data_IF_219090139863
#
_entry.id   IF_219090139863
#
_cell.length_a   1.000
_cell.length_b   1.000
_cell.length_c   1.000
_cell.angle_alpha   90.00
_cell.angle_beta   90.00
_cell.angle_gamma   90.00
#
_symmetry.space_group_name_H-M   'P 1'
#
loop_
_entity.id
_entity.type
_entity.pdbx_description
1 polymer ?
#
# COMPACT_ATOMS: atom_id res chain seq x y z
N UNK A 1 0.44 2.62 45.68
CA UNK A 1 0.68 1.44 44.41
C UNK A 1 -0.37 2.27 43.86
N UNK A 2 0.07 2.81 42.54
CA UNK A 2 -0.55 3.39 41.28
C UNK A 2 0.66 3.65 40.37
N UNK A 3 0.32 2.82 39.20
CA UNK A 3 1.21 2.33 38.51
C UNK A 3 0.54 2.37 37.17
N UNK A 4 0.92 3.55 36.55
CA UNK A 4 0.30 4.37 34.63
C UNK A 4 1.23 3.15 34.32
N UNK A 5 0.43 2.44 33.27
CA UNK A 5 0.75 2.02 32.13
C UNK A 5 1.12 3.31 30.88
N UNK A 6 2.09 3.94 31.23
CA UNK A 6 1.83 4.94 29.90
C UNK A 6 2.33 3.64 28.73
N UNK A 7 1.21 3.38 28.18
CA UNK A 7 1.51 2.78 26.58
C UNK A 7 3.15 3.91 25.99
N UNK A 8 3.94 2.84 25.92
CA UNK A 8 5.09 3.40 25.16
C UNK A 8 4.75 3.70 23.74
N UNK A 9 4.52 5.14 23.58
CA UNK A 9 3.87 5.97 22.54
C UNK A 9 5.47 5.90 21.34
N UNK A 10 5.54 4.47 20.55
CA UNK A 10 6.39 4.36 19.69
C UNK A 10 6.61 6.07 19.09
N UNK A 11 8.71 5.81 19.02
CA UNK A 11 8.84 7.32 18.19
C UNK A 11 7.78 7.34 17.21
N UNK A 12 6.89 8.15 16.95
CA UNK A 12 6.50 9.20 16.08
C UNK A 12 8.12 9.98 15.58
N UNK A 13 8.78 9.44 14.37
CA UNK A 13 9.57 10.36 13.91
C UNK A 13 8.74 11.07 13.31
N UNK A 14 8.92 12.47 12.75
CA UNK A 14 8.58 13.14 11.65
C UNK A 14 8.19 12.71 10.52
N UNK A 15 7.42 11.67 10.08
CA UNK A 15 7.13 11.21 8.80
C UNK A 15 6.25 12.12 8.11
N UNK A 16 6.32 12.63 7.36
CA UNK A 16 5.47 13.19 6.72
C UNK A 16 4.02 12.74 6.46
N UNK A 17 3.25 13.19 5.36
CA UNK A 17 2.08 12.31 4.79
C UNK A 17 2.18 10.95 4.39
N UNK A 18 1.44 9.85 5.07
CA UNK A 18 2.05 8.30 4.48
C UNK A 18 2.18 8.48 2.88
N UNK A 19 2.64 7.70 2.38
CA UNK A 19 2.70 7.38 0.46
C UNK A 19 1.37 6.71 0.02
N UNK A 20 1.09 7.79 -0.55
CA UNK A 20 -0.23 7.73 -1.02
C UNK A 20 -0.12 6.39 -2.50
N UNK A 21 -1.02 5.90 -3.01
CA UNK A 21 -1.68 5.04 -4.15
C UNK A 21 -3.00 5.08 -4.80
N UNK A 22 -3.10 5.82 -6.43
CA UNK A 22 -3.84 6.17 -6.81
C UNK A 22 -4.52 5.29 -7.61
N UNK A 23 -4.01 4.50 -7.86
CA UNK A 23 -3.96 3.41 -9.02
C UNK A 23 -3.83 3.57 -10.09
N UNK A 24 -3.35 4.32 -10.83
CA UNK A 24 -3.27 5.03 -11.68
C UNK A 24 -1.66 4.78 -12.64
N UNK A 25 -1.67 5.12 -14.06
CA UNK A 25 -0.77 4.22 -15.11
C UNK A 25 0.83 4.92 -14.61
N UNK A 26 0.59 6.58 -13.80
CA UNK A 26 2.06 7.00 -13.84
C UNK A 26 2.42 6.49 -12.45
N UNK A 27 1.67 6.11 -11.06
CA UNK A 27 1.66 5.65 -9.88
C UNK A 27 2.68 4.43 -9.76
N UNK A 28 3.93 4.31 -9.32
CA UNK A 28 5.08 3.27 -9.25
C UNK A 28 4.36 2.52 -8.12
N UNK A 29 3.95 1.30 -8.17
CA UNK A 29 3.64 0.59 -7.46
C UNK A 29 4.78 -0.42 -6.54
N UNK A 30 5.51 -0.49 -7.44
CA UNK A 30 6.65 -0.96 -6.18
C UNK A 30 7.15 0.06 -5.14
N UNK A 31 7.57 1.20 -5.71
CA UNK A 31 8.17 2.40 -5.16
C UNK A 31 6.89 2.70 -3.78
N UNK A 32 5.80 2.72 -3.84
CA UNK A 32 4.69 2.71 -3.33
C UNK A 32 4.89 1.56 -2.02
N UNK A 33 5.01 0.68 -2.15
CA UNK A 33 5.11 -0.74 -1.90
C UNK A 33 6.18 -0.34 -0.36
N UNK A 34 7.03 -0.41 -1.55
CA UNK A 34 9.12 -0.21 -0.57
C UNK A 34 8.55 1.17 0.77
N UNK A 35 8.20 2.40 0.25
CA UNK A 35 7.70 3.80 0.64
C UNK A 35 6.25 3.49 1.71
N UNK A 36 5.72 2.43 1.70
CA UNK A 36 4.98 2.35 2.96
C UNK A 36 5.24 1.44 3.77
N UNK A 37 6.00 0.42 3.67
CA UNK A 37 6.46 -0.69 4.66
C UNK A 37 7.60 0.25 5.43
N UNK A 38 8.54 1.24 4.77
CA UNK A 38 9.30 2.03 5.52
C UNK A 38 8.58 3.32 6.09
N UNK A 39 7.66 3.32 5.88
CA UNK A 39 6.45 4.40 6.80
C UNK A 39 6.45 3.47 7.94
N UNK A 40 5.72 2.25 8.12
CA UNK A 40 5.15 1.45 8.92
C UNK A 40 6.39 0.74 9.72
N UNK A 41 7.44 0.94 8.99
CA UNK A 41 8.62 0.25 9.94
C UNK A 41 8.53 0.13 11.36
N UNK A 42 8.12 1.33 11.89
CA UNK A 42 8.26 0.93 13.42
C UNK A 42 6.54 0.32 13.60
N UNK A 43 5.78 -0.25 12.94
CA UNK A 43 4.48 -1.17 13.31
C UNK A 43 4.69 -2.07 12.91
N UNK A 44 6.18 -3.27 12.49
CA UNK A 44 6.37 -3.86 11.86
C UNK A 44 5.69 -5.56 12.70
N UNK A 45 5.40 -5.73 13.94
CA UNK A 45 4.74 -6.44 14.43
C UNK A 45 3.37 -6.50 13.83
N UNK A 46 2.93 -5.07 13.86
CA UNK A 46 1.04 -5.57 12.88
C UNK A 46 1.45 -5.65 12.04
N UNK A 47 2.48 -5.42 10.90
CA UNK A 47 2.20 -6.28 9.96
C UNK A 47 2.52 -7.33 9.45
N UNK A 48 3.24 -8.24 10.51
CA UNK A 48 3.47 -9.53 10.55
C UNK A 48 2.24 -10.36 10.96
N UNK A 49 1.71 -9.52 12.03
CA UNK A 49 0.43 -10.23 12.80
C UNK A 49 -0.44 -10.98 11.94
N UNK A 50 -0.38 -11.36 10.59
CA UNK A 50 -1.53 -11.76 9.75
C UNK A 50 -2.84 -11.25 9.97
N UNK A 51 -3.02 -10.10 10.25
CA UNK A 51 -4.57 -9.79 10.70
C UNK A 51 -5.16 -8.28 9.52
N UNK A 52 -6.33 -8.34 9.45
CA UNK A 52 -6.62 -7.23 8.86
C UNK A 52 -6.34 -5.95 8.87
N UNK A 53 -5.99 -5.45 10.44
CA UNK A 53 -6.01 -4.26 11.26
C UNK A 53 -5.02 -3.26 10.12
N UNK A 54 -4.14 -3.84 9.57
CA UNK A 54 -3.10 -3.42 9.01
C UNK A 54 -3.48 -2.48 7.95
N UNK A 55 -4.39 -3.62 7.02
CA UNK A 55 -4.38 -3.77 6.09
C UNK A 55 -5.46 -3.02 5.87
N UNK A 56 -6.64 -2.71 6.72
CA UNK A 56 -7.86 -1.50 7.35
C UNK A 56 -6.90 -0.16 6.92
N UNK A 57 -5.86 -0.49 7.61
CA UNK A 57 -4.72 1.21 7.83
C UNK A 57 -4.94 1.86 6.74
N UNK A 58 -4.20 0.37 5.19
CA UNK A 58 -3.57 1.44 4.23
C UNK A 58 -4.97 1.71 3.39
N UNK A 59 -5.82 1.16 3.74
CA UNK A 59 -7.17 1.59 2.76
C UNK A 59 -7.39 3.39 3.10
N UNK A 60 -6.68 3.99 3.95
CA UNK A 60 -6.89 5.60 3.76
C UNK A 60 -6.04 6.21 2.90
N UNK A 61 -4.31 5.37 2.90
CA UNK A 61 -3.48 5.95 1.79
C UNK A 61 -3.80 5.11 -0.06
N UNK A 62 -4.97 4.73 -0.11
CA UNK A 62 -5.66 4.29 -1.87
C UNK A 62 -6.43 5.59 -2.16
N UNK A 63 -6.00 5.90 -3.40
CA UNK A 63 -6.85 6.93 -4.11
C UNK A 63 -8.10 5.72 -4.54
N UNK A 64 -9.19 6.65 -5.03
CA UNK A 64 -10.57 6.03 -5.64
C UNK A 64 -10.07 5.34 -6.19
N UNK A 65 -9.51 4.86 -7.40
CA UNK A 65 -9.16 3.80 -8.52
C UNK A 65 -8.86 2.82 -7.64
N UNK A 66 -7.74 2.86 -6.65
CA UNK A 66 -6.88 1.75 -5.80
C UNK A 66 -8.70 1.45 -4.75
N UNK A 67 -8.78 2.62 -4.28
CA UNK A 67 -10.10 1.98 -3.16
C UNK A 67 -11.18 1.06 -3.22
N UNK A 68 -11.40 1.55 -4.78
CA UNK A 68 -13.25 0.65 -5.60
C UNK A 68 -12.40 -0.75 -5.83
N UNK A 69 -11.23 -0.97 -6.27
CA UNK A 69 -10.47 -2.78 -6.24
C UNK A 69 -10.05 -2.86 -4.95
N UNK A 70 -9.70 -2.30 -4.10
CA UNK A 70 -9.74 -2.85 -2.45
C UNK A 70 -11.14 -3.38 -2.00
N UNK A 71 -12.65 -2.52 -2.02
CA UNK A 71 -13.70 -3.60 -1.58
C UNK A 71 -13.49 -4.47 -2.41
N UNK A 72 -13.50 -4.59 -3.77
CA UNK A 72 -13.67 -6.07 -4.20
C UNK A 72 -13.15 -6.82 -3.94
N UNK A 73 -11.71 -6.91 -3.72
CA UNK A 73 -10.22 -7.90 -2.99
C UNK A 73 -10.99 -7.81 -1.67
N UNK A 74 -11.69 -6.89 -0.84
CA UNK A 74 -12.02 -7.59 0.38
C UNK A 74 -12.99 -8.75 0.24
N UNK A 75 -14.30 -8.08 -0.46
CA UNK A 75 -15.14 -9.74 -0.45
C UNK A 75 -14.94 -10.53 -1.26
N UNK A 76 -14.16 -10.68 -2.12
CA UNK A 76 -13.10 -11.50 -2.66
C UNK A 76 -12.58 -12.83 -1.73
N UNK A 77 -11.66 -12.42 -0.42
CA UNK A 77 -11.26 -13.08 0.55
C UNK A 77 -12.42 -14.23 1.52
N UNK A 78 -14.17 -13.33 1.30
CA UNK A 78 -15.21 -13.55 2.46
C UNK A 78 -14.53 -13.73 4.01
N UNK A 79 -14.68 -14.67 4.65
CA UNK A 79 -13.42 -14.71 5.86
C UNK A 79 -12.73 -14.85 6.24
N UNK A 80 -11.67 -14.91 5.58
CA UNK A 80 -10.46 -14.84 5.23
C UNK A 80 -9.92 -13.83 5.80
N UNK A 81 -8.98 -13.72 6.60
CA UNK A 81 -8.13 -12.31 6.92
C UNK A 81 -7.56 -11.89 5.44
N UNK A 82 -7.68 -10.00 5.69
CA UNK A 82 -6.57 -9.90 4.48
C UNK A 82 -5.79 -9.44 4.87
N UNK A 83 -4.35 -9.98 4.70
CA UNK A 83 -3.45 -10.05 5.46
C UNK A 83 -1.67 -8.92 4.09
N UNK A 84 -0.84 -8.58 4.65
CA UNK A 84 -0.23 -7.69 3.78
C UNK A 84 0.62 -8.38 2.87
N UNK A 85 0.72 -9.62 3.12
CA UNK A 85 1.09 -10.18 2.40
C UNK A 85 0.40 -10.65 0.84
N UNK A 86 -0.84 -10.99 1.47
CA UNK A 86 -2.10 -11.44 0.12
C UNK A 86 -2.33 -10.16 -0.47
N UNK A 87 -2.31 -8.98 0.12
CA UNK A 87 -2.65 -7.68 -0.40
C UNK A 87 -1.29 -6.92 -1.55
N UNK A 88 -0.38 -7.48 -0.82
CA UNK A 88 0.79 -7.34 -1.87
C UNK A 88 1.28 -7.82 -2.85
N UNK A 89 0.30 -9.31 -3.06
CA UNK A 89 0.27 -10.21 -3.82
C UNK A 89 -0.91 -9.44 -5.52
N UNK A 90 -2.06 -9.51 -4.53
CA UNK A 90 -3.21 -8.72 -5.43
C UNK A 90 -3.08 -7.69 -6.08
N UNK A 91 -2.45 -7.05 -5.39
CA UNK A 91 -2.16 -5.35 -5.78
C UNK A 91 -1.60 -5.56 -6.91
N UNK A 92 -0.33 -6.07 -7.25
CA UNK A 92 0.80 -6.74 -8.26
C UNK A 92 -0.46 -6.98 -9.48
N UNK A 93 -1.22 -8.23 -8.98
CA UNK A 93 -1.46 -8.65 -10.60
C UNK A 93 -2.56 -7.99 -10.94
N UNK A 94 -2.82 -6.74 -10.11
CA UNK A 94 -4.19 -5.69 -10.64
C UNK A 94 -3.08 -5.03 -11.42
N UNK A 95 -2.44 -3.98 -10.96
CA UNK A 95 -1.70 -2.70 -11.48
C UNK A 95 -0.51 -3.16 -12.52
N UNK A 96 0.17 -3.89 -12.27
CA UNK A 96 1.14 -4.40 -12.68
C UNK A 96 1.26 -4.58 -14.20
N UNK A 97 -0.08 -4.30 -15.01
CA UNK A 97 -0.33 -4.00 -16.58
C UNK A 97 -0.30 -2.54 -16.75
N UNK A 98 -0.94 -2.40 -16.13
CA UNK A 98 -0.99 -1.12 -16.44
C UNK A 98 0.52 0.17 -16.41
N UNK A 99 1.41 -0.20 -15.84
CA UNK A 99 2.69 -0.07 -15.22
C UNK A 99 3.59 0.05 -16.38
N UNK A 100 3.56 -1.23 -17.16
CA UNK A 100 4.16 -1.41 -18.06
C UNK A 100 3.33 -0.58 -19.52
N UNK A 101 2.18 -0.32 -19.50
CA UNK A 101 2.00 0.44 -20.59
C UNK A 101 1.85 1.65 -21.01
N UNK A 102 2.54 2.21 -19.14
CA UNK A 102 2.70 3.44 -19.35
C UNK A 102 4.46 3.98 -19.62
N UNK A 103 4.77 2.81 -19.14
CA UNK A 103 6.54 2.94 -19.07
C UNK A 103 7.08 2.45 -20.94
N UNK A 104 6.10 1.73 -21.62
CA UNK A 104 6.00 1.79 -23.27
C UNK A 104 5.31 2.48 -24.02
N UNK A 105 4.55 3.57 -23.96
CA UNK A 105 3.79 4.14 -24.31
C UNK A 105 5.09 5.73 -24.19
N UNK A 106 5.57 6.03 -22.96
CA UNK A 106 6.32 6.92 -22.65
C UNK A 106 8.07 7.06 -23.68
N UNK A 107 8.38 5.48 -23.52
CA UNK A 107 9.25 4.92 -24.25
C UNK A 107 9.21 5.21 -26.20
N UNK A 108 7.69 4.93 -26.40
CA UNK A 108 7.80 5.41 -27.91
C UNK A 108 7.69 6.79 -28.46
N UNK A 109 7.00 7.45 -27.54
CA UNK A 109 6.89 9.23 -27.46
C UNK A 109 8.31 9.72 -27.70
N UNK A 110 9.07 9.20 -26.88
CA UNK A 110 10.60 9.81 -26.46
C UNK A 110 11.47 9.35 -27.75
N UNK A 111 11.21 8.56 -28.62
CA UNK A 111 12.41 7.91 -29.86
C UNK A 111 11.52 8.15 -30.81
N UNK A 112 9.85 9.14 -30.89
CA UNK A 112 9.52 8.91 -31.88
C UNK A 112 9.46 10.83 -32.35
N UNK A 113 10.17 11.33 -31.39
CA UNK A 113 10.51 13.19 -31.10
C UNK A 113 12.25 13.39 -31.56
N UNK A 114 12.66 13.12 -32.81
CA UNK A 114 14.10 12.80 -33.13
C UNK A 114 13.77 12.94 -34.68
#
# INVERSE_FOLDING_TARGET
MLQAHVAAQKPQKKMGNPPMFHGQASDDLELWLFSTEQYYASYAEEIQNETSEFVNTIFANLGPTAQTWYRDFKLSLGDQPATWTILKQRIRERFRDSDFQHKSSTYYQATASK
#
